data_IF_597891216846
#
_entry.id   IF_597891216846
#
_cell.length_a   1.000
_cell.length_b   1.000
_cell.length_c   1.000
_cell.angle_alpha   90.00
_cell.angle_beta   90.00
_cell.angle_gamma   90.00
#
_symmetry.space_group_name_H-M   'P 1'
#
loop_
_entity.id
_entity.type
_entity.pdbx_description
1 polymer ?
#
# COMPACT_ATOMS: atom_id res chain seq x y z
N UNK A 1 20.29 -6.41 1.58
CA UNK A 1 19.06 -6.57 1.12
C UNK A 1 18.52 -5.70 2.56
N UNK A 2 19.00 -5.35 3.85
CA UNK A 2 18.61 -4.47 5.22
C UNK A 2 18.68 -3.34 4.82
N UNK A 3 19.80 -2.64 4.19
CA UNK A 3 19.90 -1.81 3.93
C UNK A 3 19.27 -0.52 3.49
N UNK A 4 18.53 -0.79 2.63
CA UNK A 4 17.45 0.00 1.89
C UNK A 4 15.78 -0.26 2.66
N UNK A 5 16.08 -1.02 3.32
CA UNK A 5 14.52 -1.21 4.19
C UNK A 5 15.35 -0.02 5.24
N UNK A 6 16.23 -0.06 5.85
CA UNK A 6 16.59 0.88 6.92
C UNK A 6 16.42 2.17 6.12
N UNK A 7 17.20 2.86 5.10
CA UNK A 7 16.97 3.77 4.76
C UNK A 7 15.46 3.94 4.66
N UNK A 8 14.95 3.53 4.03
CA UNK A 8 12.93 3.59 3.55
C UNK A 8 12.67 4.11 4.84
N UNK A 9 12.64 2.86 5.95
CA UNK A 9 12.45 3.29 7.81
C UNK A 9 13.16 5.14 8.11
N UNK A 10 13.86 4.90 7.73
CA UNK A 10 14.25 6.84 8.29
C UNK A 10 13.79 7.17 7.86
N UNK A 11 13.79 7.51 6.41
CA UNK A 11 12.59 8.46 5.43
C UNK A 11 11.53 8.91 5.73
N UNK A 12 10.97 7.29 6.50
CA UNK A 12 9.31 7.88 6.37
C UNK A 12 9.20 8.24 8.13
N UNK A 13 10.37 8.03 9.17
CA UNK A 13 10.29 8.49 10.40
C UNK A 13 10.77 10.00 10.43
N UNK A 14 11.59 10.40 9.32
CA UNK A 14 11.55 11.75 9.31
C UNK A 14 10.93 12.48 8.56
N UNK A 15 9.59 11.97 8.46
CA UNK A 15 8.57 13.08 8.15
C UNK A 15 7.60 12.39 6.26
N UNK A 16 8.46 11.69 5.49
CA UNK A 16 7.99 11.24 4.51
C UNK A 16 6.67 10.45 4.02
N UNK A 17 5.83 11.43 3.80
CA UNK A 17 4.27 10.62 3.70
C UNK A 17 4.16 10.34 2.31
N UNK A 18 3.73 8.93 2.67
CA UNK A 18 3.44 7.84 1.63
C UNK A 18 2.21 7.78 1.33
N UNK A 19 1.35 8.45 2.12
CA UNK A 19 0.24 8.26 2.24
C UNK A 19 -1.35 8.71 0.91
N UNK A 20 -0.58 9.23 -0.39
CA UNK A 20 -1.04 9.62 -1.58
C UNK A 20 -0.78 8.00 -2.56
N UNK A 21 0.23 7.69 -2.24
CA UNK A 21 0.57 6.08 -3.06
C UNK A 21 -0.44 5.40 -2.92
N UNK A 22 -0.58 5.24 -1.99
CA UNK A 22 -1.74 4.71 -1.42
C UNK A 22 -3.57 4.91 -1.82
N UNK A 23 -3.61 4.02 -3.32
CA UNK A 23 -5.07 4.85 -3.60
C UNK A 23 -5.99 3.76 -3.38
N UNK A 24 -5.94 2.54 -2.95
CA UNK A 24 -6.88 1.90 -2.92
C UNK A 24 -6.99 1.31 -1.28
N UNK A 25 -7.34 1.17 -0.21
CA UNK A 25 -7.53 0.52 1.14
C UNK A 25 -8.75 -0.73 1.14
N UNK A 26 -8.91 -1.82 0.60
CA UNK A 26 -10.09 -2.68 0.89
C UNK A 26 -9.87 -3.60 1.63
N UNK A 27 -11.08 -4.12 2.48
CA UNK A 27 -11.02 -5.45 3.00
C UNK A 27 -10.57 -6.69 2.33
N UNK A 28 -9.87 -7.74 3.12
CA UNK A 28 -9.43 -8.52 2.19
C UNK A 28 -10.60 -9.66 1.53
N UNK A 29 -11.93 -9.77 1.45
CA UNK A 29 -12.78 -10.31 1.28
C UNK A 29 -12.96 -9.91 -0.61
N UNK A 30 -12.56 -7.99 -0.57
CA UNK A 30 -12.44 -7.93 -1.68
C UNK A 30 -11.75 -8.09 -2.74
N UNK A 31 -10.93 -9.07 -2.65
CA UNK A 31 -9.35 -8.81 -3.11
C UNK A 31 -9.64 -8.97 -4.91
N UNK A 32 -10.56 -9.38 -5.26
CA UNK A 32 -10.91 -9.63 -6.81
C UNK A 32 -10.86 -8.11 -7.14
N UNK A 33 -11.68 -7.47 -6.33
CA UNK A 33 -11.88 -5.94 -6.88
C UNK A 33 -10.47 -4.89 -6.79
N UNK A 34 -9.49 -5.12 -5.96
CA UNK A 34 -8.62 -4.62 -5.89
C UNK A 34 -7.24 -5.31 -6.96
N UNK A 35 -7.77 -6.67 -7.26
CA UNK A 35 -6.73 -7.24 -8.15
C UNK A 35 -6.91 -6.35 -9.63
N UNK A 36 -8.73 -6.33 -10.31
CA UNK A 36 -8.83 -5.86 -11.25
C UNK A 36 -8.47 -3.95 -11.50
N UNK A 37 -8.76 -3.25 -10.45
CA UNK A 37 -8.11 -2.07 -10.46
C UNK A 37 -6.24 -1.96 -10.69
N UNK A 38 -5.79 -3.08 -10.34
CA UNK A 38 -4.50 -3.16 -10.59
C UNK A 38 -4.08 -3.60 -12.14
N UNK A 39 -5.26 -4.58 -12.40
CA UNK A 39 -5.03 -4.93 -14.04
C UNK A 39 -5.37 -3.28 -14.76
N UNK A 40 -6.69 -3.14 -14.25
CA UNK A 40 -7.24 -1.91 -15.41
C UNK A 40 -6.10 -0.76 -15.60
N UNK A 41 -4.58 -0.31 -15.06
CA UNK A 41 -3.76 0.39 -14.38
C UNK A 41 -4.62 1.82 -13.55
N UNK A 42 -5.81 1.33 -13.26
CA UNK A 42 -6.45 2.28 -12.30
C UNK A 42 -6.43 2.65 -10.59
N UNK A 43 -4.86 2.07 -10.25
CA UNK A 43 -4.56 2.15 -8.95
C UNK A 43 -2.92 2.71 -8.92
N UNK A 44 -2.78 3.00 -7.86
CA UNK A 44 -0.86 3.44 -7.85
C UNK A 44 -0.56 2.23 -6.77
N UNK A 45 -0.84 2.17 -5.56
CA UNK A 45 -0.97 0.55 -4.41
C UNK A 45 -1.91 0.66 -4.39
N UNK A 46 -2.61 -1.24 -4.18
CA UNK A 46 -3.95 -1.78 -3.28
C UNK A 46 -3.39 -2.10 -1.84
N UNK A 47 -4.11 -2.09 -0.65
CA UNK A 47 -3.92 -2.51 0.40
C UNK A 47 -5.12 -3.25 0.93
N UNK A 48 -5.20 -3.81 0.89
CA UNK A 48 -6.07 -5.41 1.30
C UNK A 48 -6.06 -5.67 3.34
N UNK A 49 -6.83 -4.84 3.53
CA UNK A 49 -7.17 -5.35 5.14
C UNK A 49 -7.55 -6.72 5.56
N UNK A 50 -6.52 -7.23 6.92
CA UNK A 50 -6.88 -8.65 6.95
C UNK A 50 -7.57 -8.77 8.34
N UNK A 51 -7.60 -7.45 9.34
CA UNK A 51 -8.20 -7.57 10.32
C UNK A 51 -9.32 -6.20 10.11
N UNK A 52 -10.29 -6.61 11.09
CA UNK A 52 -11.37 -5.51 11.94
C UNK A 52 -10.73 -5.48 13.50
N UNK A 53 -9.76 -4.61 13.37
CA UNK A 53 -9.33 -3.98 14.23
C UNK A 53 -10.03 -2.98 15.43
#
# INVERSE_FOLDING_TARGET
>A
MYETWYKMTSMLQSGLDITPVITHRLDVDDFQEGFDAMRGGQSGKVVLKWAQG
#
